data_IF_889487787888
#
_entry.id   IF_889487787888
#
_cell.length_a   1.000
_cell.length_b   1.000
_cell.length_c   1.000
_cell.angle_alpha   90.00
_cell.angle_beta   90.00
_cell.angle_gamma   90.00
#
_symmetry.space_group_name_H-M   'P 1'
#
loop_
_entity.id
_entity.type
_entity.pdbx_description
1 polymer ?
#
# COMPACT_ATOMS: atom_id res chain seq x y z
N UNK A 1 -3.20 8.80 -10.36
CA UNK A 1 -3.96 8.32 -10.18
C UNK A 1 -4.27 7.88 -8.04
N UNK A 2 -5.85 8.27 -7.84
CA UNK A 2 -5.95 8.39 -6.83
C UNK A 2 -7.21 6.81 -6.36
N UNK A 3 -7.01 6.52 -5.61
CA UNK A 3 -8.06 5.64 -4.85
C UNK A 3 -8.38 5.68 -3.50
N UNK A 4 -9.58 6.15 -3.12
CA UNK A 4 -10.35 6.96 -2.18
C UNK A 4 -11.16 5.98 -1.37
N UNK A 5 -10.36 5.02 -0.28
CA UNK A 5 -11.22 4.31 -0.04
C UNK A 5 -10.46 3.51 1.18
N UNK A 6 -11.30 4.02 2.68
CA UNK A 6 -10.90 3.30 3.68
C UNK A 6 -11.63 1.84 3.30
N UNK A 7 -10.23 1.08 3.45
CA UNK A 7 -10.43 -0.28 3.88
C UNK A 7 -10.20 -1.06 4.65
N UNK A 8 -11.07 -1.96 5.03
CA UNK A 8 -11.05 -3.12 5.92
C UNK A 8 -11.48 -4.30 5.71
N UNK A 9 -10.55 -5.23 5.71
CA UNK A 9 -10.51 -6.27 5.49
C UNK A 9 -10.93 -7.57 6.44
N UNK A 10 -11.16 -8.68 6.34
CA UNK A 10 -10.90 -9.87 7.31
C UNK A 10 -9.84 -10.67 6.99
N UNK A 11 -9.04 -10.41 6.31
CA UNK A 11 -7.79 -11.03 6.39
C UNK A 11 -7.11 -10.67 7.50
N UNK A 12 -5.77 -11.58 7.91
CA UNK A 12 -5.08 -11.69 9.01
C UNK A 12 -6.19 -12.67 10.10
N UNK A 13 -7.11 -13.23 9.78
CA UNK A 13 -7.85 -14.16 10.63
C UNK A 13 -7.21 -15.30 10.37
N UNK A 14 -6.50 -16.35 11.13
CA UNK A 14 -6.16 -17.39 11.02
C UNK A 14 -4.76 -17.32 10.53
N UNK A 15 -4.07 -16.15 10.52
CA UNK A 15 -2.59 -15.77 9.86
C UNK A 15 -2.56 -15.56 8.73
N UNK A 16 -3.91 -15.71 7.80
CA UNK A 16 -3.85 -15.61 6.43
C UNK A 16 -3.30 -14.13 6.24
N UNK A 17 -2.33 -13.51 5.01
CA UNK A 17 -2.43 -12.49 4.93
C UNK A 17 -3.37 -11.56 4.15
N UNK A 18 -3.78 -10.24 4.67
CA UNK A 18 -4.90 -9.53 3.30
C UNK A 18 -4.37 -9.54 2.04
N UNK A 19 -4.95 -9.89 0.72
CA UNK A 19 -5.32 -9.42 -0.65
C UNK A 19 -5.83 -8.49 -1.13
N UNK A 20 -5.40 -7.22 -1.68
CA UNK A 20 -6.19 -6.13 -2.20
C UNK A 20 -5.47 -5.78 -3.29
N UNK A 21 -6.59 -6.16 -4.94
CA UNK A 21 -6.63 -5.83 -6.21
C UNK A 21 -7.04 -4.61 -6.50
N UNK A 22 -6.31 -3.92 -7.53
CA UNK A 22 -6.72 -2.38 -7.92
C UNK A 22 -6.95 -2.42 -9.41
N UNK A 23 -7.60 -2.26 -9.62
CA UNK A 23 -8.12 -2.21 -11.10
C UNK A 23 -7.92 -0.64 -11.70
N UNK A 24 -6.97 -0.62 -12.80
CA UNK A 24 -6.44 0.98 -12.73
C UNK A 24 -7.36 1.06 -14.04
N UNK A 25 -8.23 0.43 -14.99
CA UNK A 25 -9.18 0.96 -16.13
C UNK A 25 -8.11 0.46 -17.36
N UNK A 26 -8.94 0.69 -18.28
CA UNK A 26 -8.58 0.27 -19.38
C UNK A 26 -7.71 1.82 -20.60
N UNK A 27 -7.75 2.85 -19.77
CA UNK A 27 -6.87 3.90 -20.27
C UNK A 27 -5.74 4.26 -19.40
N UNK A 28 -4.81 3.27 -19.56
CA UNK A 28 -3.30 3.32 -18.72
C UNK A 28 -2.85 4.10 -19.07
N UNK A 29 -1.77 5.04 -18.30
CA UNK A 29 -0.90 5.64 -18.34
C UNK A 29 0.11 4.95 -17.62
N UNK A 30 1.83 5.33 -18.20
CA UNK A 30 3.05 4.84 -17.13
C UNK A 30 3.15 5.27 -16.22
N UNK A 31 3.44 4.65 -15.31
CA UNK A 31 3.37 4.86 -13.82
C UNK A 31 4.91 3.84 -12.76
N UNK A 32 5.42 4.53 -12.14
CA UNK A 32 6.84 3.78 -11.71
C UNK A 32 6.50 3.66 -10.02
N UNK A 33 5.51 4.44 -9.41
CA UNK A 33 5.67 4.34 -7.87
C UNK A 33 3.82 3.98 -7.54
N UNK A 34 4.01 3.52 -6.41
CA UNK A 34 3.00 3.13 -5.68
C UNK A 34 2.93 3.37 -4.27
N UNK A 35 1.77 4.55 -3.32
CA UNK A 35 2.04 4.75 -2.49
C UNK A 35 0.45 4.40 -1.97
N UNK A 36 0.82 4.15 -0.44
CA UNK A 36 -0.16 3.70 0.89
C UNK A 36 -0.05 4.99 1.60
N UNK A 37 -1.22 5.69 2.35
CA UNK A 37 -1.89 5.90 3.29
C UNK A 37 -2.60 5.36 4.42
N UNK A 38 -2.29 5.61 5.48
CA UNK A 38 -2.39 4.92 6.31
C UNK A 38 -3.74 5.55 7.43
N UNK A 39 -4.72 5.12 7.86
CA UNK A 39 -5.64 5.68 9.00
C UNK A 39 -5.15 6.56 9.83
N UNK A 40 -5.37 7.89 9.57
CA UNK A 40 -4.60 9.04 10.42
C UNK A 40 -5.00 9.00 11.69
N UNK A 41 -6.13 9.22 12.28
CA UNK A 41 -6.57 9.41 13.75
C UNK A 41 -5.55 7.92 14.68
N UNK A 42 -5.60 7.04 13.07
CA UNK A 42 -4.68 5.65 14.03
C UNK A 42 -4.01 5.01 13.48
N UNK A 43 -3.31 5.29 13.24
CA UNK A 43 -1.75 4.31 12.36
C UNK A 43 -1.37 3.05 12.33
N UNK A 44 -1.74 2.50 13.96
CA UNK A 44 -1.12 1.57 14.39
C UNK A 44 -1.46 0.08 13.11
N UNK A 45 -2.37 0.26 12.61
CA UNK A 45 -3.26 -0.92 11.66
C UNK A 45 -2.57 -0.72 10.47
N UNK A 46 -2.00 0.29 10.40
CA UNK A 46 -1.13 -0.06 8.65
C UNK A 46 0.01 -1.30 8.20
N UNK A 47 0.06 -1.16 7.03
CA UNK A 47 0.70 -2.18 6.68
C UNK A 47 2.30 -2.24 7.35
N UNK A 48 2.55 -3.60 7.43
CA UNK A 48 4.20 -3.42 8.04
C UNK A 48 5.22 -4.32 7.40
N UNK A 49 4.69 -5.18 6.46
CA UNK A 49 5.51 -6.14 5.18
C UNK A 49 4.39 -6.32 4.37
N UNK A 50 4.73 -6.10 3.07
CA UNK A 50 4.38 -6.57 1.80
C UNK A 50 4.73 -7.10 1.07
N UNK A 51 4.35 -7.24 -0.15
CA UNK A 51 4.61 -7.94 -1.44
C UNK A 51 3.38 -6.89 -2.57
N UNK A 52 4.25 -6.67 -3.36
CA UNK A 52 3.09 -5.84 -4.89
C UNK A 52 3.54 -6.75 -6.08
N UNK A 53 2.72 -6.70 -6.77
CA UNK A 53 2.17 -7.35 -7.98
C UNK A 53 1.71 -6.67 -9.17
N UNK A 54 1.63 -7.06 -9.93
CA UNK A 54 1.03 -6.27 -11.12
C UNK A 54 0.78 -7.12 -12.70
N UNK A 55 -0.78 -7.16 -12.91
CA UNK A 55 -0.80 -8.00 -14.61
C UNK A 55 -1.53 -7.19 -15.28
N UNK A 56 -1.56 -7.10 -16.50
CA UNK A 56 -2.70 -7.26 -18.00
C UNK A 56 -3.99 -8.13 -17.36
N UNK A 57 -4.19 -9.37 -16.82
CA UNK A 57 -5.04 -10.51 -16.69
C UNK A 57 -5.28 -10.44 -15.55
N UNK A 58 -6.58 -10.03 -14.45
CA UNK A 58 -7.10 -10.45 -13.37
C UNK A 58 -6.90 -12.11 -13.08
N UNK A 59 -7.05 -12.64 -13.76
CA UNK A 59 -6.36 -14.17 -13.34
C UNK A 59 -5.14 -14.46 -13.84
N UNK A 60 -3.97 -14.33 -14.57
CA UNK A 60 -2.63 -14.89 -14.44
C UNK A 60 -1.32 -13.79 -14.99
N UNK A 61 0.01 -14.18 -15.28
CA UNK A 61 0.58 -13.07 -15.45
C UNK A 61 1.05 -12.30 -14.32
N UNK A 62 0.55 -12.33 -12.93
CA UNK A 62 1.51 -11.47 -11.80
C UNK A 62 2.91 -11.52 -11.77
N UNK A 63 3.20 -10.14 -12.19
CA UNK A 63 4.83 -10.31 -11.94
C UNK A 63 4.92 -9.20 -10.41
N UNK A 64 6.34 -10.17 -10.02
CA UNK A 64 6.17 -9.46 -8.54
C UNK A 64 7.26 -8.14 -8.56
N UNK A 65 6.88 -7.23 -8.28
CA UNK A 65 7.40 -6.01 -8.46
C UNK A 65 8.20 -5.26 -7.25
N UNK A 66 7.55 -5.62 -6.18
CA UNK A 66 8.11 -5.37 -4.87
C UNK A 66 7.77 -6.75 -3.97
N UNK A 67 8.95 -7.81 -3.63
CA UNK A 67 9.40 -8.97 -2.85
C UNK A 67 9.03 -8.52 -1.42
N UNK A 68 8.40 -9.71 -0.91
CA UNK A 68 8.14 -9.43 0.17
C UNK A 68 9.39 -9.24 1.21
N UNK A 69 9.59 -8.36 2.05
CA UNK A 69 10.61 -8.28 2.97
C UNK A 69 10.11 -7.74 4.74
N UNK A 70 10.89 -8.56 5.22
CA UNK A 70 10.43 -7.98 7.18
C UNK A 70 10.46 -6.81 6.66
N UNK A 71 9.31 -5.90 7.09
CA UNK A 71 9.31 -4.87 7.66
C UNK A 71 9.57 -3.50 6.28
N UNK A 72 8.81 -4.54 5.08
CA UNK A 72 9.47 -3.18 4.20
C UNK A 72 8.04 -2.49 3.52
N UNK A 73 7.20 -2.01 4.63
CA UNK A 73 5.95 -1.56 4.46
C UNK A 73 6.30 -0.30 5.22
N UNK A 74 5.17 0.60 5.65
CA UNK A 74 5.60 1.75 6.76
C UNK A 74 6.63 1.41 8.10
N UNK A 75 7.64 2.07 8.50
CA UNK A 75 8.29 2.10 9.45
C UNK A 75 7.21 2.96 10.63
N UNK A 76 7.83 2.24 11.99
CA UNK A 76 6.90 3.29 13.30
C UNK A 76 7.32 4.61 13.32
N UNK A 77 8.55 5.28 12.69
CA UNK A 77 8.59 6.62 12.90
C UNK A 77 8.13 7.02 11.91
N UNK A 78 7.17 6.94 10.73
CA UNK A 78 6.56 7.09 9.69
C UNK A 78 5.28 7.24 10.83
N UNK A 79 5.01 6.39 10.58
CA UNK A 79 3.16 6.20 11.78
C UNK A 79 3.24 7.13 12.67
N UNK A 80 3.87 7.26 13.40
CA UNK A 80 4.12 8.43 14.61
C UNK A 80 3.95 9.90 14.22
N UNK A 81 5.12 9.91 13.47
CA UNK A 81 5.20 11.17 13.23
C UNK A 81 5.80 12.46 14.33
N UNK A 82 5.52 13.39 13.81
CA UNK A 82 6.31 14.33 15.04
C UNK A 82 4.93 14.31 16.42
N UNK A 83 4.06 13.29 16.24
CA UNK A 83 3.46 13.62 17.97
C UNK A 83 3.99 12.20 19.11
N UNK A 84 4.71 11.71 17.90
CA UNK A 84 5.30 10.36 18.52
C UNK A 84 4.44 9.47 19.39
N UNK A 85 2.98 9.41 19.04
CA UNK A 85 2.22 8.68 19.18
C UNK A 85 1.64 7.93 17.80
N UNK A 86 0.94 6.61 17.54
CA UNK A 86 -0.05 6.48 16.68
C UNK A 86 -1.05 6.71 16.31
N UNK A 87 -1.87 7.24 17.62
CA UNK A 87 -2.76 8.89 17.66
C UNK A 87 -2.01 9.98 16.31
N UNK A 88 -1.58 9.75 15.28
CA UNK A 88 -1.52 11.07 14.16
C UNK A 88 -2.46 11.33 13.78
N UNK A 89 -3.07 12.89 14.33
CA UNK A 89 -4.59 12.96 14.03
C UNK A 89 -3.80 14.44 12.82
N UNK A 90 -3.90 13.88 10.93
CA UNK A 90 -4.00 14.91 10.09
C UNK A 90 -2.36 14.81 9.18
N UNK A 91 -1.23 14.67 9.69
CA UNK A 91 -0.20 14.57 9.11
C UNK A 91 -0.57 13.75 7.63
N UNK A 92 0.04 14.20 6.53
CA UNK A 92 -0.10 13.74 5.21
C UNK A 92 1.32 12.29 5.18
N UNK A 93 0.71 11.06 5.87
CA UNK A 93 1.96 9.89 5.36
C UNK A 93 1.40 9.07 4.23
N UNK A 94 2.42 9.72 3.49
CA UNK A 94 2.70 8.54 2.09
C UNK A 94 3.67 7.71 2.24
N UNK A 95 3.56 6.43 2.56
CA UNK A 95 4.61 5.37 2.21
C UNK A 95 4.61 4.83 0.32
N UNK A 96 5.75 5.21 0.00
CA UNK A 96 6.04 5.19 -1.65
C UNK A 96 7.01 3.61 -1.87
N UNK A 97 6.34 3.01 -2.68
CA UNK A 97 7.13 1.72 -3.68
C UNK A 97 7.32 2.01 -4.87
N UNK A 98 8.70 2.16 -5.10
CA UNK A 98 9.42 2.41 -6.69
C UNK A 98 8.89 1.26 -7.33
N UNK A 99 8.24 1.14 -8.27
CA UNK A 99 8.05 -0.19 -8.63
C UNK A 99 8.75 -0.71 -10.53
N UNK A 100 9.57 0.57 -10.78
CA UNK A 100 10.05 0.98 -12.42
C UNK A 100 9.22 0.88 -13.04
N UNK A 101 9.10 1.62 -13.93
CA UNK A 101 8.29 1.64 -15.37
C UNK A 101 7.02 0.69 -15.53
N UNK A 102 6.38 1.01 -15.78
CA UNK A 102 4.70 0.20 -15.50
C UNK A 102 4.13 0.66 -16.14
N UNK A 103 2.93 -0.16 -17.12
CA UNK A 103 1.58 0.16 -17.96
C UNK A 103 1.01 -0.96 -17.67
N UNK A 104 0.80 -1.58 -15.89
CA UNK A 104 -0.10 -2.94 -15.81
C UNK A 104 -1.16 -2.76 -15.87
N UNK A 105 -2.36 -2.76 -15.88
CA UNK A 105 -4.09 -2.69 -15.07
C UNK A 105 -4.28 -2.75 -13.76
N UNK A 106 -3.43 -4.19 -13.49
CA UNK A 106 -4.08 -4.74 -11.98
C UNK A 106 -2.73 -4.50 -11.64
N UNK A 107 -3.20 -4.14 -10.12
CA UNK A 107 -1.78 -3.85 -9.03
C UNK A 107 -2.34 -4.87 -7.67
N UNK A 108 -1.95 -5.87 -7.05
CA UNK A 108 -1.87 -6.75 -6.22
C UNK A 108 -1.31 -6.92 -4.98
N UNK A 109 -1.91 -5.92 -3.72
CA UNK A 109 -0.97 -5.40 -2.57
C UNK A 109 -1.34 -6.61 -1.61
N UNK A 110 -0.34 -7.50 -1.14
CA UNK A 110 -0.32 -8.12 -0.70
C UNK A 110 0.22 -7.81 1.29
N UNK A 111 -0.45 -8.13 2.15
CA UNK A 111 0.08 -7.45 3.55
C UNK A 111 0.20 -9.04 4.17
N UNK A 112 1.55 -9.28 4.68
CA UNK A 112 1.71 -10.08 5.71
C UNK A 112 1.56 -9.47 7.30
N UNK A 113 1.55 -8.33 7.33
CA UNK A 113 1.69 -7.80 8.98
C UNK A 113 1.10 -6.47 8.82
N UNK A 114 0.63 -6.41 10.15
CA UNK A 114 0.45 -4.77 10.34
C UNK A 114 0.73 -4.04 11.91
N UNK A 115 0.62 -3.39 12.22
CA UNK A 115 1.52 -2.50 13.55
C UNK A 115 1.24 -3.02 14.77
N UNK A 116 -0.02 -3.31 14.78
CA UNK A 116 -1.17 -3.46 15.95
C UNK A 116 -1.40 -5.16 15.75
N UNK A 117 -2.25 -5.68 15.06
CA UNK A 117 -3.14 -6.70 15.38
C UNK A 117 -3.55 -7.17 13.23
N UNK A 118 -2.97 -8.85 13.67
CA UNK A 118 -3.10 -9.05 12.39
C UNK A 118 -4.36 -9.49 11.73
N UNK A 119 -5.33 -9.09 12.80
CA UNK A 119 -6.85 -9.25 12.40
C UNK A 119 -7.38 -7.74 11.90
N UNK A 120 -6.64 -6.57 11.82
CA UNK A 120 -7.04 -5.57 10.99
C UNK A 120 -5.97 -4.89 10.37
N UNK A 121 -6.55 -4.35 9.67
CA UNK A 121 -5.93 -3.76 8.55
C UNK A 121 -6.68 -2.54 8.20
N UNK A 122 -5.96 -0.94 7.82
CA UNK A 122 -6.47 0.48 7.81
C UNK A 122 -6.05 0.77 6.55
N UNK A 123 -6.53 1.32 5.76
CA UNK A 123 -5.71 2.32 4.45
C UNK A 123 -6.87 2.89 4.38
N UNK A 124 -6.19 4.16 4.32
CA UNK A 124 -7.44 5.81 3.84
C UNK A 124 -7.20 5.86 2.19
N UNK A 125 -6.01 5.51 1.44
CA UNK A 125 -5.87 5.72 0.50
C UNK A 125 -4.64 4.98 -0.42
N UNK A 126 -4.71 5.01 -1.59
CA UNK A 126 -3.87 4.43 -2.40
C UNK A 126 -3.64 5.72 -3.75
N UNK A 127 -2.38 5.43 -4.13
CA UNK A 127 -1.81 6.27 -4.94
C UNK A 127 -1.32 5.35 -6.08
N UNK A 128 -1.27 5.43 -7.15
CA UNK A 128 -0.62 5.56 -8.45
C UNK A 128 -0.19 6.74 -8.94
N UNK A 129 1.41 6.79 -9.61
CA UNK A 129 2.14 7.69 -10.15
C UNK A 129 3.30 7.66 -10.48
N UNK A 130 3.77 8.42 -11.99
CA UNK A 130 4.72 8.46 -12.26
C UNK A 130 5.60 9.56 -11.54
N UNK A 131 6.43 9.86 -10.92
CA UNK A 131 7.39 10.01 -9.97
C UNK A 131 8.59 10.52 -10.73
N UNK A 132 8.83 10.31 -11.85
CA UNK A 132 9.93 10.40 -12.47
C UNK A 132 10.56 11.45 -12.84
N UNK A 133 9.72 12.77 -12.66
CA UNK A 133 10.56 13.90 -12.65
C UNK A 133 10.24 15.13 -11.55
N UNK A 134 9.85 14.36 -10.13
CA UNK A 134 9.66 14.78 -8.90
C UNK A 134 11.26 15.26 -8.70
N UNK A 135 10.88 16.11 -8.14
CA UNK A 135 12.60 17.31 -7.36
C UNK A 135 11.95 16.68 -6.60
N UNK A 136 13.23 16.51 -5.58
CA UNK A 136 13.08 16.94 -4.37
C UNK A 136 13.96 17.48 -4.01
#
# INVERSE_FOLDING_TARGET
MEFNKGITTDGGADGKPYVLVFDLGENLREYNSFGIVPRLQWTAPAPKTVQIEVSDDLNEGWITVVTKNDGNGFTEAELKGATGSYNNHGEGIIHWFELGKLQKRYIRLTIYETFWNKKVLCLDEVFVSDRSNVVE
#
